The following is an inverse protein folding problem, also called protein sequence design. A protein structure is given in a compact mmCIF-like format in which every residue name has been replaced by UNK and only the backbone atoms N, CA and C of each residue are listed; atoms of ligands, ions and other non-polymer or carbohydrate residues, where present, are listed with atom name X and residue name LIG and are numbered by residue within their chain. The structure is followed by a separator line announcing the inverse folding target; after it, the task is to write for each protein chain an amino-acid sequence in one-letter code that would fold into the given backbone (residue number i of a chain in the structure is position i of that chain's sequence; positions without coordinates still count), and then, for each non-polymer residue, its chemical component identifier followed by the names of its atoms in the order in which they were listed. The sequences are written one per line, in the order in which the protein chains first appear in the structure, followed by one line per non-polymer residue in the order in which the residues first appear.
data_IF_488142697293
#
_entry.id   IF_488142697293
#
_cell.length_a   1.000
_cell.length_b   1.000
_cell.length_c   1.000
_cell.angle_alpha   90.00
_cell.angle_beta   90.00
_cell.angle_gamma   90.00
#
_symmetry.space_group_name_H-M   'P 1'
#
loop_
_entity.id
_entity.type
_entity.pdbx_description
1 polymer ?
#
# COMPACT_ATOMS: atom_id res chain seq x y z
N UNK A 1 -17.55 -37.71 53.55
CA UNK A 1 -16.61 -37.23 54.60
C UNK A 1 -15.59 -36.73 53.29
N UNK A 2 -15.29 -35.06 53.93
CA UNK A 2 -14.24 -34.84 52.99
C UNK A 2 -13.13 -34.52 53.74
N UNK A 3 -11.92 -34.78 52.80
CA UNK A 3 -10.46 -34.20 53.03
C UNK A 3 -10.09 -33.30 51.52
N UNK A 4 -9.87 -31.95 52.04
CA UNK A 4 -9.31 -31.35 51.28
C UNK A 4 -7.81 -31.45 51.77
N UNK A 5 -6.79 -31.41 50.65
CA UNK A 5 -5.47 -30.36 50.94
C UNK A 5 -5.04 -29.62 49.66
N UNK A 6 -4.93 -28.70 50.24
CA UNK A 6 -4.05 -27.50 49.18
C UNK A 6 -2.24 -27.03 49.51
N UNK A 7 -1.80 -26.67 48.56
CA UNK A 7 -0.25 -25.88 48.66
C UNK A 7 0.34 -26.43 48.00
N UNK A 8 1.23 -26.38 47.59
CA UNK A 8 1.95 -25.20 47.15
C UNK A 8 2.58 -25.14 45.72
N UNK A 9 2.64 -24.25 44.23
CA UNK A 9 3.55 -24.12 43.52
C UNK A 9 5.19 -23.32 43.38
N UNK A 10 5.88 -24.15 42.79
CA UNK A 10 7.22 -23.62 43.34
C UNK A 10 7.64 -21.91 42.13
N UNK A 11 7.90 -20.98 42.78
CA UNK A 11 8.46 -19.95 42.31
C UNK A 11 10.38 -19.74 42.31
N UNK A 12 10.64 -20.08 41.40
CA UNK A 12 12.03 -19.75 40.74
C UNK A 12 11.75 -18.49 39.68
N UNK A 13 12.07 -17.63 39.87
CA UNK A 13 12.37 -16.29 39.01
C UNK A 13 13.84 -15.98 38.95
N UNK A 14 14.35 -16.54 38.25
CA UNK A 14 16.21 -16.07 38.21
C UNK A 14 15.60 -14.50 37.65
N UNK A 15 16.40 -13.72 38.34
CA UNK A 15 17.08 -12.68 37.87
C UNK A 15 18.68 -12.62 36.19
N UNK A 16 18.05 -12.05 35.41
CA UNK A 16 19.01 -11.94 34.78
C UNK A 16 18.84 -10.51 33.76
N UNK A 17 19.13 -9.28 34.11
CA UNK A 17 19.83 -8.11 33.69
C UNK A 17 19.63 -7.96 32.21
N UNK A 18 18.93 -7.03 31.30
CA UNK A 18 19.39 -6.22 29.90
C UNK A 18 20.15 -5.19 30.28
N UNK A 19 21.83 -5.87 29.93
CA UNK A 19 22.29 -4.45 30.02
C UNK A 19 22.57 -3.99 28.14
N UNK A 20 22.34 -2.83 27.91
CA UNK A 20 22.31 -2.10 26.73
C UNK A 20 23.91 -2.18 26.44
N UNK A 21 23.92 -2.60 25.42
CA UNK A 21 25.90 -2.43 24.40
C UNK A 21 25.63 -1.49 24.39
N UNK A 22 26.49 -0.30 25.03
CA UNK A 22 26.82 0.58 24.18
C UNK A 22 27.83 0.31 22.70
N UNK A 23 27.45 0.54 21.68
CA UNK A 23 28.61 0.45 20.16
C UNK A 23 28.95 2.28 20.25
N UNK A 24 30.80 1.85 20.00
CA UNK A 24 31.13 3.02 19.63
C UNK A 24 31.22 2.98 18.51
N UNK A 25 30.95 4.36 17.87
CA UNK A 25 31.13 4.82 16.45
C UNK A 25 32.12 5.33 16.34
N UNK A 26 33.19 5.10 15.99
CA UNK A 26 34.85 5.60 15.32
C UNK A 26 34.22 6.44 14.40
N UNK A 27 34.43 7.32 14.38
CA UNK A 27 34.50 8.56 12.95
C UNK A 27 35.07 7.63 11.89
N UNK A 28 35.30 7.56 10.84
CA UNK A 28 35.75 7.81 9.98
C UNK A 28 35.44 8.65 8.86
N UNK A 29 36.24 9.42 8.38
CA UNK A 29 36.35 10.72 7.80
C UNK A 29 36.38 10.04 6.15
N UNK A 30 36.01 9.93 4.90
CA UNK A 30 36.08 9.46 4.35
C UNK A 30 35.64 10.68 2.90
N UNK A 31 36.68 11.34 2.63
CA UNK A 31 36.68 12.43 1.26
C UNK A 31 36.25 11.74 -0.34
N UNK A 32 35.14 12.03 -0.37
CA UNK A 32 34.96 11.79 -1.99
C UNK A 32 35.21 12.81 -2.78
N UNK A 33 35.91 13.17 -3.70
CA UNK A 33 35.93 14.29 -4.55
C UNK A 33 35.23 13.95 -5.80
N UNK A 34 34.32 14.66 -6.09
CA UNK A 34 33.83 15.16 -6.96
C UNK A 34 33.66 15.85 -7.83
N UNK A 35 34.65 15.37 -9.18
CA UNK A 35 35.02 16.24 -10.17
C UNK A 35 33.94 16.55 -10.78
N UNK A 36 32.94 18.04 -11.86
CA UNK A 36 32.23 18.37 -12.01
C UNK A 36 32.39 18.32 -13.70
N UNK A 37 31.42 17.70 -13.94
CA UNK A 37 31.45 17.70 -15.39
C UNK A 37 29.94 18.57 -15.73
N UNK A 38 29.99 19.82 -16.53
CA UNK A 38 28.92 20.64 -16.91
C UNK A 38 28.87 20.53 -18.59
N UNK A 39 27.54 20.18 -18.60
CA UNK A 39 27.20 19.82 -19.83
C UNK A 39 26.30 21.01 -20.43
N UNK A 40 26.29 21.72 -20.84
CA UNK A 40 25.44 22.97 -21.26
C UNK A 40 23.91 23.02 -21.97
N UNK A 41 22.96 23.57 -21.86
CA UNK A 41 21.69 24.14 -22.64
C UNK A 41 20.82 22.60 -22.20
N UNK A 42 19.45 23.07 -21.26
CA UNK A 42 18.40 23.11 -21.26
C UNK A 42 18.02 24.34 -21.75
N UNK A 43 17.29 24.74 -22.19
CA UNK A 43 16.05 25.85 -23.40
C UNK A 43 15.16 25.95 -22.14
N UNK A 44 14.67 27.21 -21.34
CA UNK A 44 13.74 27.37 -20.42
C UNK A 44 12.88 27.57 -21.26
N UNK A 45 11.61 27.52 -21.53
CA UNK A 45 10.77 28.47 -22.13
C UNK A 45 9.75 29.84 -21.54
N UNK A 46 9.85 30.92 -21.92
CA UNK A 46 9.15 32.07 -20.87
C UNK A 46 7.71 31.33 -20.40
N UNK A 47 7.18 31.85 -19.57
CA UNK A 47 5.82 31.78 -18.68
C UNK A 47 5.45 33.10 -19.18
N UNK A 48 4.74 33.44 -20.07
CA UNK A 48 3.91 34.40 -19.88
C UNK A 48 2.53 34.78 -18.87
N UNK A 49 2.30 35.73 -19.05
CA UNK A 49 0.98 36.22 -17.93
C UNK A 49 -0.29 35.76 -17.27
N UNK A 50 0.03 35.39 -15.83
CA UNK A 50 -1.23 34.95 -15.20
C UNK A 50 -1.37 36.72 -14.28
N UNK A 51 -2.55 36.89 -15.21
CA UNK A 51 -3.02 38.61 -14.55
C UNK A 51 -3.68 38.51 -12.35
N UNK A 52 -3.47 39.59 -11.74
CA UNK A 52 -4.12 39.40 -10.59
C UNK A 52 -5.41 39.49 -10.51
N UNK A 53 -5.94 38.63 -9.53
CA UNK A 53 -7.54 38.33 -8.96
C UNK A 53 -7.44 39.09 -7.69
N UNK A 54 -8.52 40.04 -7.82
CA UNK A 54 -8.68 40.90 -6.74
C UNK A 54 -9.23 40.97 -5.53
N UNK A 55 -7.91 41.62 -4.49
CA UNK A 55 -8.10 41.12 -2.88
C UNK A 55 -9.93 41.36 -2.49
N UNK A 56 -10.02 40.26 -2.03
CA UNK A 56 -11.35 39.80 -0.79
C UNK A 56 -10.93 40.00 0.51
N UNK A 57 -10.97 41.48 1.11
CA UNK A 57 -10.34 41.88 2.67
C UNK A 57 -11.23 41.11 3.59
N UNK A 58 -10.17 39.84 3.91
CA UNK A 58 -10.77 38.95 5.09
C UNK A 58 -10.30 40.29 6.66
N UNK A 59 -11.19 40.63 7.51
CA UNK A 59 -10.87 41.44 8.42
C UNK A 59 -10.28 40.20 9.46
N UNK A 60 -9.20 40.09 9.90
CA UNK A 60 -8.95 39.21 11.06
C UNK A 60 -8.76 40.12 11.88
N UNK A 61 -9.81 40.00 13.67
CA UNK A 61 -9.26 41.15 14.26
C UNK A 61 -8.27 40.95 14.76
N UNK A 62 -7.08 42.42 15.23
CA UNK A 62 -6.10 42.31 15.21
C UNK A 62 -6.03 42.09 16.84
N UNK A 63 -5.33 41.07 17.18
CA UNK A 63 -4.72 40.43 18.49
C UNK A 63 -3.87 41.40 18.83
N UNK A 64 -3.99 42.55 19.48
CA UNK A 64 -2.67 43.49 19.98
C UNK A 64 -2.08 42.73 21.22
N UNK A 65 -1.13 42.47 20.72
CA UNK A 65 0.40 41.57 21.03
C UNK A 65 1.37 43.03 21.41
N UNK A 66 0.98 43.57 22.21
CA UNK A 66 2.30 44.32 23.03
C UNK A 66 3.39 43.46 23.32
N UNK A 67 4.20 43.71 22.32
CA UNK A 67 5.58 43.34 22.63
C UNK A 67 6.51 44.08 23.30
N UNK A 68 6.85 43.56 24.77
CA UNK A 68 7.67 44.45 25.68
C UNK A 68 9.16 43.70 25.59
N UNK A 69 9.84 44.74 24.48
CA UNK A 69 11.05 44.33 24.27
C UNK A 69 12.09 44.38 25.46
N UNK A 70 12.74 43.57 25.80
CA UNK A 70 13.69 42.75 27.02
C UNK A 70 14.76 42.36 26.11
N UNK A 71 15.97 43.36 25.70
CA UNK A 71 17.01 42.90 25.30
C UNK A 71 17.74 41.92 26.23
N UNK A 72 17.90 40.95 26.27
CA UNK A 72 19.23 39.76 26.75
C UNK A 72 18.95 38.85 25.69
N UNK A 73 20.39 37.95 25.65
CA UNK A 73 20.22 37.20 24.39
C UNK A 73 19.96 36.17 24.86
N UNK A 74 18.94 35.43 24.01
CA UNK A 74 18.26 34.11 24.07
C UNK A 74 18.57 33.74 22.33
N UNK A 75 19.11 33.27 21.93
CA UNK A 75 19.00 32.37 20.79
C UNK A 75 17.77 31.50 20.43
N UNK A 76 16.59 31.53 19.64
CA UNK A 76 15.54 31.40 19.61
C UNK A 76 16.00 30.26 18.07
N UNK A 77 16.27 28.93 18.83
CA UNK A 77 16.03 28.17 17.81
C UNK A 77 14.69 27.61 17.70
N UNK A 78 14.68 27.71 16.30
CA UNK A 78 12.83 27.57 15.69
C UNK A 78 12.97 26.31 15.10
N UNK A 79 12.77 25.28 16.71
CA UNK A 79 12.14 24.28 16.35
C UNK A 79 11.59 23.56 15.16
N UNK A 80 11.42 23.87 13.71
CA UNK A 80 10.83 23.42 12.77
C UNK A 80 9.78 21.93 13.46
N UNK A 81 9.00 21.47 13.59
CA UNK A 81 8.63 20.11 13.74
C UNK A 81 8.42 19.92 12.08
N UNK A 82 9.51 18.23 12.36
CA UNK A 82 9.18 17.64 10.66
C UNK A 82 7.72 16.94 10.75
N UNK A 83 7.08 17.99 10.10
CA UNK A 83 5.55 16.70 9.75
C UNK A 83 5.54 16.20 8.49
N UNK A 84 5.86 15.03 9.07
CA UNK A 84 5.59 13.64 8.23
C UNK A 84 4.91 13.73 6.95
N UNK A 85 4.64 14.01 6.07
CA UNK A 85 3.69 14.20 4.93
C UNK A 85 2.67 12.37 5.14
N UNK A 86 1.55 13.17 5.40
CA UNK A 86 1.11 11.54 6.08
C UNK A 86 0.53 11.07 4.12
N UNK A 87 0.89 9.51 4.26
CA UNK A 87 0.93 9.52 2.85
C UNK A 87 -0.86 9.27 2.85
N UNK A 88 -1.54 9.55 1.79
CA UNK A 88 -3.13 9.66 1.39
C UNK A 88 -2.85 8.12 0.39
N UNK A 89 -4.14 7.46 1.28
CA UNK A 89 -4.04 6.35 0.17
C UNK A 89 -4.85 7.00 -1.16
N UNK A 90 -5.11 6.61 -2.12
CA UNK A 90 -5.41 6.63 -3.54
C UNK A 90 -6.64 6.09 -3.16
N UNK A 91 -7.75 6.32 -3.46
CA UNK A 91 -9.29 6.23 -3.26
C UNK A 91 -9.87 6.27 -4.80
N UNK A 92 -10.05 4.87 -5.49
CA UNK A 92 -10.92 5.10 -6.73
C UNK A 92 -12.43 4.72 -6.25
N UNK A 93 -13.15 5.63 -6.71
CA UNK A 93 -14.67 5.48 -6.28
C UNK A 93 -15.49 3.93 -7.26
N UNK A 94 -15.92 3.23 -6.63
CA UNK A 94 -16.37 1.70 -7.74
C UNK A 94 -17.94 1.84 -7.73
N UNK A 95 -18.90 2.69 -6.71
CA UNK A 95 -19.99 1.89 -6.87
C UNK A 95 -21.02 3.27 -6.27
N UNK A 96 -22.32 3.51 -6.59
CA UNK A 96 -22.98 4.39 -5.97
C UNK A 96 -23.58 3.89 -4.56
N UNK A 97 -24.21 4.14 -3.78
CA UNK A 97 -25.05 3.56 -2.54
C UNK A 97 -26.16 2.47 -3.06
N UNK A 98 -26.18 1.13 -2.89
CA UNK A 98 -27.23 0.20 -2.95
C UNK A 98 -26.42 -0.42 -4.49
N UNK A 99 -25.65 -0.01 -5.10
CA UNK A 99 -24.58 -0.63 -6.15
C UNK A 99 -23.50 -1.77 -6.06
N UNK A 100 -23.18 -2.76 -6.66
CA UNK A 100 -21.96 -3.50 -7.07
C UNK A 100 -21.18 -3.33 -7.25
N UNK A 101 -20.13 -2.78 -5.74
CA UNK A 101 -18.50 -2.63 -6.12
C UNK A 101 -17.92 -4.02 -6.56
N UNK A 102 -17.40 -3.55 -8.11
CA UNK A 102 -16.53 -4.77 -8.38
C UNK A 102 -14.88 -4.69 -8.17
N UNK A 103 -14.33 -5.46 -7.15
CA UNK A 103 -12.80 -5.45 -7.15
C UNK A 103 -11.89 -5.94 -7.56
N UNK A 104 -10.91 -5.24 -8.46
CA UNK A 104 -9.90 -6.06 -8.98
C UNK A 104 -9.20 -6.96 -8.58
N UNK A 105 -8.73 -6.41 -7.34
CA UNK A 105 -8.28 -7.72 -6.08
C UNK A 105 -8.90 -7.21 -4.72
N UNK A 106 -8.34 -8.17 -3.85
CA UNK A 106 -8.38 -7.76 -2.53
C UNK A 106 -8.42 -6.39 -2.47
N UNK A 107 -9.05 -5.89 -1.48
CA UNK A 107 -8.73 -4.37 -1.32
C UNK A 107 -10.04 -3.62 0.16
N UNK A 108 -9.04 -2.99 1.13
CA UNK A 108 -10.03 -2.33 1.33
C UNK A 108 -11.08 -1.25 0.88
N UNK A 109 -12.21 -1.39 1.30
CA UNK A 109 -13.65 -0.53 0.76
C UNK A 109 -13.87 0.08 1.29
N UNK A 110 -14.06 1.65 1.63
CA UNK A 110 -14.77 2.63 2.12
C UNK A 110 -15.72 2.70 1.48
N UNK A 111 -16.86 2.87 2.68
CA UNK A 111 -18.42 3.46 2.30
C UNK A 111 -18.70 4.60 2.78
N UNK A 112 -19.04 5.90 2.50
CA UNK A 112 -19.34 7.03 3.07
C UNK A 112 -19.81 8.29 2.11
N UNK A 113 -19.47 9.61 2.77
CA UNK A 113 -19.58 11.02 1.83
C UNK A 113 -19.02 12.15 2.83
N UNK A 114 -18.24 13.01 2.15
CA UNK A 114 -17.84 14.37 2.80
C UNK A 114 -17.32 14.02 4.40
N UNK A 115 -16.62 13.06 4.17
CA UNK A 115 -15.07 12.33 5.26
C UNK A 115 -15.84 11.91 6.62
N UNK A 116 -17.07 11.38 6.35
CA UNK A 116 -18.23 10.10 7.10
C UNK A 116 -17.96 9.37 6.73
N UNK A 117 -17.00 8.50 6.91
CA UNK A 117 -16.75 6.79 6.23
C UNK A 117 -16.48 5.75 7.30
N UNK A 118 -17.30 4.69 6.86
CA UNK A 118 -16.70 3.40 7.50
C UNK A 118 -16.12 2.80 6.44
N UNK A 119 -15.41 1.62 7.03
CA UNK A 119 -14.45 0.84 5.85
C UNK A 119 -14.21 -0.85 6.50
N UNK A 120 -14.49 -1.65 5.39
CA UNK A 120 -13.60 -2.86 5.59
C UNK A 120 -13.04 -3.72 4.53
N UNK A 121 -12.35 -4.27 4.85
CA UNK A 121 -11.30 -5.10 3.65
C UNK A 121 -12.41 -6.37 3.35
N UNK A 122 -12.80 -6.52 1.83
CA UNK A 122 -13.33 -7.85 1.19
C UNK A 122 -12.16 -8.01 0.41
N UNK A 123 -12.47 -9.43 0.68
CA UNK A 123 -11.29 -11.11 -0.39
C UNK A 123 -12.40 -11.48 -0.97
N UNK A 124 -13.08 -10.69 -1.97
CA UNK A 124 -13.83 -11.73 -2.87
C UNK A 124 -14.18 -10.24 -3.85
N UNK A 125 -14.54 -10.97 -5.51
CA UNK A 125 -14.22 -10.03 -6.47
C UNK A 125 -15.04 -8.97 -6.26
N UNK A 126 -16.24 -8.78 -5.64
CA UNK A 126 -17.04 -7.53 -5.46
C UNK A 126 -18.00 -7.97 -4.17
N UNK A 127 -18.43 -6.85 -3.78
CA UNK A 127 -19.20 -6.39 -2.84
C UNK A 127 -20.79 -5.71 -2.72
N UNK A 128 -21.87 -5.58 -2.18
CA UNK A 128 -22.95 -4.50 -1.95
C UNK A 128 -22.44 -3.47 -1.30
N UNK A 129 -22.60 -2.79 -2.18
CA UNK A 129 -22.29 -1.36 -1.08
C UNK A 129 -23.55 -0.69 -0.29
N UNK A 130 -23.33 -0.82 0.74
CA UNK A 130 -24.71 -0.55 2.05
C UNK A 130 -24.72 -0.14 2.60
N UNK A 131 -25.07 0.17 3.25
CA UNK A 131 -25.26 0.22 5.13
C UNK A 131 -25.63 -1.10 5.77
N UNK A 132 -25.77 -2.02 5.12
CA UNK A 132 -26.30 -3.62 5.70
C UNK A 132 -24.66 -4.14 5.71
N UNK A 133 -24.10 -3.78 5.01
CA UNK A 133 -22.09 -4.63 4.78
C UNK A 133 -21.79 -3.54 5.81
N UNK A 134 -21.78 -1.96 5.61
CA UNK A 134 -20.88 -0.87 6.03
C UNK A 134 -21.08 -0.39 7.09
N UNK A 135 -22.76 -0.27 7.93
CA UNK A 135 -23.01 0.43 8.92
C UNK A 135 -23.50 1.75 7.50
N UNK A 136 -23.99 2.90 8.86
CA UNK A 136 -24.68 3.68 8.07
C UNK A 136 -23.63 4.94 8.74
N UNK A 137 -22.57 5.43 7.79
CA UNK A 137 -21.66 6.81 8.44
C UNK A 137 -22.17 7.76 8.57
N UNK A 138 -23.02 8.14 7.33
CA UNK A 138 -23.65 9.49 7.32
C UNK A 138 -25.03 9.23 6.64
N UNK A 139 -25.88 9.11 8.32
CA UNK A 139 -27.73 9.00 8.22
C UNK A 139 -28.16 10.04 7.50
N UNK A 140 -29.24 10.09 6.90
CA UNK A 140 -29.59 10.91 5.44
C UNK A 140 -29.00 11.18 4.69
N UNK A 141 -27.59 11.05 4.43
CA UNK A 141 -26.81 11.64 3.12
C UNK A 141 -26.71 10.39 2.26
N UNK A 142 -26.58 10.78 1.00
CA UNK A 142 -26.30 9.91 -0.13
C UNK A 142 -24.49 9.46 0.17
N UNK A 143 -24.65 7.66 0.14
CA UNK A 143 -23.33 7.43 -0.12
C UNK A 143 -22.52 6.59 -1.19
N UNK A 144 -21.53 6.72 -1.23
CA UNK A 144 -20.67 5.99 -2.05
C UNK A 144 -19.51 5.01 -1.48
N UNK A 145 -19.55 3.85 -2.60
CA UNK A 145 -18.09 3.16 -2.33
C UNK A 145 -16.86 3.68 -3.04
N UNK A 146 -15.65 3.80 -2.25
CA UNK A 146 -14.47 3.48 -2.88
C UNK A 146 -13.20 2.59 -2.28
N UNK A 147 -12.82 1.79 -3.11
CA UNK A 147 -11.46 0.93 -2.99
C UNK A 147 -10.17 1.34 -3.19
N UNK A 148 -9.23 1.12 -1.89
CA UNK A 148 -8.07 1.31 -1.90
C UNK A 148 -7.25 1.09 -2.83
N UNK A 149 -7.08 2.12 -4.15
CA UNK A 149 -6.10 1.44 -4.82
C UNK A 149 -4.63 0.96 -4.53
N UNK A 150 -4.23 -0.11 -4.72
CA UNK A 150 -2.56 -0.52 -4.25
C UNK A 150 -1.91 0.45 -5.51
N UNK A 151 -0.89 1.11 -5.25
CA UNK A 151 -0.23 2.11 -5.89
C UNK A 151 0.83 0.55 -6.82
N UNK A 152 0.67 0.32 -7.34
CA UNK A 152 1.39 -0.69 -8.76
C UNK A 152 2.27 0.79 -9.05
N UNK A 153 3.22 0.18 -8.34
CA UNK A 153 4.69 0.26 -8.89
C UNK A 153 4.58 0.33 -10.10
N UNK A 154 4.41 1.48 -10.86
CA UNK A 154 4.92 2.38 -12.24
C UNK A 154 5.63 1.18 -12.87
N UNK A 155 5.36 0.11 -13.71
CA UNK A 155 6.37 -0.40 -14.03
C UNK A 155 6.95 0.40 -15.12
N UNK A 156 8.03 1.12 -15.43
CA UNK A 156 8.52 1.68 -16.49
C UNK A 156 8.85 0.76 -17.38
N UNK A 157 8.43 0.91 -18.55
CA UNK A 157 8.63 0.30 -19.96
C UNK A 157 8.37 -1.60 -20.05
N UNK A 158 6.47 -1.25 -19.97
CA UNK A 158 6.17 -2.30 -21.59
C UNK A 158 6.09 -1.37 -22.47
N UNK A 159 6.92 -0.94 -23.63
CA UNK A 159 6.87 -0.31 -24.62
C UNK A 159 5.02 -0.57 -24.98
N UNK A 160 4.31 0.15 -25.32
CA UNK A 160 3.12 -0.31 -26.30
C UNK A 160 3.29 -0.91 -26.69
N UNK A 161 2.90 -1.82 -27.57
CA UNK A 161 3.02 -2.68 -28.70
C UNK A 161 1.85 -1.43 -29.78
N UNK A 162 2.52 -1.21 -30.70
CA UNK A 162 1.75 -0.02 -31.48
C UNK A 162 0.65 -0.53 -32.18
N UNK A 163 -0.55 0.43 -32.34
CA UNK A 163 -1.67 -0.06 -32.48
C UNK A 163 -1.58 -0.42 -33.99
N UNK A 164 -1.84 -2.01 -34.40
CA UNK A 164 -1.29 -2.33 -35.04
C UNK A 164 -2.36 -2.92 -36.43
N UNK A 165 -3.47 -1.27 -37.04
CA UNK A 165 -3.85 -1.28 -37.41
C UNK A 165 -3.73 -1.93 -38.84
N UNK A 166 -2.39 -1.72 -39.83
CA UNK A 166 -2.02 -1.69 -41.02
C UNK A 166 -1.32 -3.22 -41.61
N UNK A 167 -1.96 -4.20 -40.93
CA UNK A 167 -0.85 -5.43 -41.19
C UNK A 167 -1.95 -6.26 -41.78
N UNK A 168 -1.58 -6.33 -43.63
CA UNK A 168 -2.64 -7.39 -43.96
C UNK A 168 -1.87 -8.52 -43.65
N UNK A 169 -2.83 -9.78 -43.60
CA UNK A 169 -2.96 -10.88 -43.61
C UNK A 169 -1.63 -11.55 -43.61
N UNK A 170 -1.03 -11.80 -42.45
CA UNK A 170 0.48 -12.98 -42.84
C UNK A 170 -0.18 -14.22 -41.99
N UNK A 171 -0.55 -15.32 -42.23
CA UNK A 171 -1.45 -16.83 -41.28
C UNK A 171 -0.38 -17.09 -41.17
N UNK A 172 0.31 -16.65 -39.03
CA UNK A 172 0.90 -16.93 -39.00
C UNK A 172 0.52 -18.91 -38.10
N UNK A 173 1.40 -19.53 -38.19
CA UNK A 173 0.65 -20.66 -37.52
C UNK A 173 0.84 -20.88 -35.89
N UNK A 174 1.87 -20.24 -35.41
CA UNK A 174 2.30 -20.08 -33.88
C UNK A 174 1.29 -19.36 -33.02
N UNK A 175 0.21 -18.31 -33.45
CA UNK A 175 -0.89 -18.06 -32.85
C UNK A 175 -1.83 -18.82 -32.07
N UNK A 176 -1.14 -20.15 -32.01
CA UNK A 176 -2.36 -21.15 -30.92
C UNK A 176 -1.64 -21.79 -30.02
N UNK A 177 -1.46 -20.86 -29.01
CA UNK A 177 -1.10 -20.86 -27.36
C UNK A 177 -1.82 -19.74 -26.83
N UNK A 178 -2.69 -19.03 -26.83
CA UNK A 178 -3.33 -18.01 -26.34
C UNK A 178 -4.72 -18.68 -25.64
N UNK A 179 -4.47 -19.80 -24.90
CA UNK A 179 -5.42 -20.43 -24.46
C UNK A 179 -4.71 -20.26 -22.74
N UNK A 180 -4.92 -19.33 -21.89
CA UNK A 180 -5.65 -18.60 -20.35
C UNK A 180 -5.62 -17.69 -20.55
N UNK A 181 -6.90 -16.94 -20.94
CA UNK A 181 -7.14 -15.86 -20.76
C UNK A 181 -8.46 -16.09 -19.38
N UNK A 182 -8.42 -16.65 -18.67
CA UNK A 182 -8.59 -16.63 -17.07
C UNK A 182 -7.65 -16.23 -15.72
N UNK A 183 -5.99 -15.88 -16.50
CA UNK A 183 -5.19 -15.90 -15.37
C UNK A 183 -4.40 -14.21 -15.45
N UNK A 184 -5.20 -13.40 -15.79
CA UNK A 184 -4.41 -11.88 -16.39
C UNK A 184 -4.06 -11.36 -15.31
N UNK A 185 -4.76 -11.78 -13.97
CA UNK A 185 -4.35 -10.98 -12.93
C UNK A 185 -3.31 -11.54 -12.07
N UNK A 186 -2.36 -13.04 -12.21
CA UNK A 186 -1.79 -14.25 -11.61
C UNK A 186 -0.27 -14.00 -11.64
N UNK A 187 0.16 -13.51 -11.16
CA UNK A 187 1.83 -13.33 -11.63
C UNK A 187 2.47 -14.08 -10.50
N UNK A 188 3.07 -15.00 -11.11
CA UNK A 188 4.36 -16.03 -10.66
C UNK A 188 5.32 -14.99 -9.60
N UNK A 189 5.57 -15.42 -8.08
CA UNK A 189 5.94 -14.56 -6.78
C UNK A 189 7.65 -16.24 -6.37
N UNK A 190 7.00 -17.14 -6.69
CA UNK A 190 7.95 -17.88 -5.86
C UNK A 190 7.97 -19.44 -6.44
N UNK A 191 9.04 -20.06 -6.32
CA UNK A 191 8.65 -21.44 -6.68
C UNK A 191 8.48 -22.26 -5.54
N UNK A 192 8.03 -23.54 -5.61
CA UNK A 192 7.77 -24.36 -4.15
C UNK A 192 9.20 -24.18 -3.39
N UNK A 193 9.23 -24.07 -1.95
CA UNK A 193 9.89 -24.22 -1.04
C UNK A 193 10.29 -22.35 -0.89
N UNK A 194 10.48 -21.55 -1.49
CA UNK A 194 10.89 -20.10 -1.93
C UNK A 194 9.68 -19.43 -1.29
N UNK A 195 10.12 -18.35 -0.64
CA UNK A 195 9.51 -17.09 -0.14
C UNK A 195 8.78 -15.92 -1.09
N UNK A 196 7.68 -16.17 -1.27
CA UNK A 196 6.80 -14.99 -1.98
C UNK A 196 6.29 -13.55 -1.30
N UNK A 197 7.73 -12.64 -1.89
CA UNK A 197 7.67 -11.68 -0.75
C UNK A 197 7.04 -10.16 -1.98
N UNK A 198 5.65 -10.11 -1.31
CA UNK A 198 5.31 -8.48 -1.66
C UNK A 198 4.53 -8.21 -0.69
N UNK A 199 4.18 -6.60 -0.70
CA UNK A 199 4.10 -5.45 0.34
C UNK A 199 2.16 -5.39 0.48
N UNK A 200 1.69 -5.32 1.51
CA UNK A 200 0.49 -5.15 2.01
C UNK A 200 -0.57 -6.48 1.97
N UNK A 201 -2.03 -6.37 1.71
CA UNK A 201 -2.30 -7.69 1.53
C UNK A 201 -2.73 -7.69 0.22
N UNK A 202 -2.19 -9.53 -0.07
CA UNK A 202 -2.69 -10.23 -1.28
C UNK A 202 -3.81 -10.98 -1.38
N UNK A 203 -4.02 -11.62 -2.23
CA UNK A 203 -4.19 -13.01 -2.94
C UNK A 203 -3.21 -13.88 -3.19
N UNK A 204 -2.97 -14.77 -2.97
CA UNK A 204 -1.99 -16.07 -3.28
C UNK A 204 -2.57 -16.98 -3.56
N UNK A 205 -1.96 -17.94 -4.42
CA UNK A 205 -2.40 -19.08 -4.56
C UNK A 205 -1.09 -20.02 -5.14
N UNK A 206 -1.17 -21.29 -4.64
CA UNK A 206 -0.15 -22.08 -4.57
C UNK A 206 -0.66 -23.44 -5.11
N UNK A 207 0.18 -23.84 -6.12
CA UNK A 207 -0.11 -24.96 -7.21
C UNK A 207 0.42 -24.81 -8.83
N UNK A 208 -0.04 -26.02 -9.13
CA UNK A 208 0.63 -26.77 -10.65
C UNK A 208 -0.79 -27.19 -11.16
N UNK A 209 -0.46 -27.07 -12.56
CA UNK A 209 -1.60 -27.85 -13.55
C UNK A 209 -3.11 -27.78 -13.36
N UNK A 210 -3.33 -26.33 -13.06
CA UNK A 210 -4.90 -26.25 -12.99
C UNK A 210 -5.04 -26.46 -11.33
N UNK A 211 -4.49 -27.29 -10.68
CA UNK A 211 -4.35 -27.08 -9.62
C UNK A 211 -3.98 -26.38 -8.28
N UNK A 212 -4.64 -24.98 -7.62
CA UNK A 212 -4.55 -24.73 -6.74
C UNK A 212 -5.45 -24.35 -5.07
N UNK A 213 -4.77 -23.72 -4.52
CA UNK A 213 -4.95 -23.65 -3.26
C UNK A 213 -4.89 -21.94 -3.06
N UNK A 214 -5.91 -21.26 -2.48
CA UNK A 214 -5.82 -19.47 -2.58
C UNK A 214 -5.77 -19.27 -1.11
N UNK A 215 -5.26 -17.91 -0.85
CA UNK A 215 -5.37 -17.43 1.07
C UNK A 215 -5.00 -16.27 0.24
N UNK A 216 -5.49 -15.12 1.67
CA UNK A 216 -5.18 -13.61 1.78
C UNK A 216 -3.63 -13.71 2.69
N UNK A 217 -2.74 -13.05 2.20
CA UNK A 217 -1.56 -12.90 3.39
C UNK A 217 -1.55 -11.23 2.70
N UNK A 218 -0.71 -11.27 4.49
CA UNK A 218 0.46 -9.75 4.29
C UNK A 218 1.80 -9.75 4.47
N UNK A 219 2.53 -8.87 3.77
CA UNK A 219 3.71 -8.68 3.73
C UNK A 219 4.70 -10.11 2.89
N UNK A 220 3.95 -10.67 2.64
CA UNK A 220 4.74 -12.08 2.22
C UNK A 220 4.15 -13.26 2.70
N UNK A 221 4.68 -14.68 1.90
CA UNK A 221 4.11 -16.10 2.45
C UNK A 221 5.13 -16.94 1.99
N UNK A 222 5.51 -17.97 2.90
CA UNK A 222 6.28 -19.15 2.22
C UNK A 222 5.67 -20.02 1.27
N UNK A 223 6.58 -19.99 0.03
CA UNK A 223 5.52 -21.09 -0.92
C UNK A 223 5.71 -22.61 -0.85
N UNK A 224 4.90 -23.20 0.18
CA UNK A 224 5.01 -24.02 1.02
C UNK A 224 3.77 -25.12 0.76
N UNK A 225 3.88 -26.43 1.21
CA UNK A 225 2.32 -26.99 1.77
C UNK A 225 2.45 -26.86 3.30
N UNK A 226 3.13 -26.26 3.73
CA UNK A 226 2.79 -25.85 5.36
C UNK A 226 1.85 -24.20 5.42
N UNK A 227 1.61 -23.66 4.51
CA UNK A 227 0.79 -22.52 4.33
C UNK A 227 -0.29 -22.80 3.44
N UNK A 228 -0.22 -23.72 2.44
CA UNK A 228 -1.29 -23.84 1.94
C UNK A 228 -2.14 -25.47 1.41
N UNK A 229 -1.30 -26.19 2.25
CA UNK A 229 -1.66 -27.47 1.97
C UNK A 229 -0.99 -27.98 0.33
N UNK A 230 -1.08 -29.14 0.21
CA UNK A 230 -1.13 -30.00 -1.36
C UNK A 230 -1.93 -30.06 -2.29
N UNK A 231 -2.35 -28.64 -3.16
CA UNK A 231 -3.25 -29.47 -3.88
C UNK A 231 -2.61 -30.10 -5.48
N UNK A 232 -1.70 -30.43 -5.58
CA UNK A 232 -0.92 -31.36 -6.47
C UNK A 232 0.13 -31.97 -6.05
N UNK A 233 -0.60 -32.73 -5.48
CA UNK A 233 0.88 -33.96 -5.29
C UNK A 233 1.24 -34.52 -6.26
N UNK A 234 2.71 -34.91 -5.69
CA UNK A 234 3.85 -35.58 -7.15
C UNK A 234 3.94 -34.51 -8.06
N UNK A 235 3.57 -33.12 -8.10
CA UNK A 235 4.08 -32.15 -9.32
C UNK A 235 4.66 -30.62 -8.32
N UNK A 236 5.90 -30.16 -9.34
CA UNK A 236 6.57 -28.98 -8.74
C UNK A 236 5.53 -28.48 -8.73
N UNK A 237 4.98 -27.46 -7.74
CA UNK A 237 4.32 -26.48 -7.33
C UNK A 237 5.05 -25.07 -7.37
N UNK A 238 4.16 -24.15 -7.59
CA UNK A 238 4.81 -22.50 -7.30
C UNK A 238 3.48 -21.38 -6.85
N UNK A 239 3.99 -20.32 -5.89
CA UNK A 239 2.95 -19.25 -6.07
C UNK A 239 2.86 -18.23 -6.93
N UNK A 240 2.12 -18.08 -6.83
CA UNK A 240 1.47 -16.64 -8.13
C UNK A 240 0.36 -15.52 -7.12
N UNK A 241 0.45 -14.37 -6.75
CA UNK A 241 -0.25 -12.82 -6.68
C UNK A 241 -1.29 -12.67 -7.48
N UNK A 242 -2.27 -12.13 -6.79
CA UNK A 242 -3.43 -11.67 -7.36
C UNK A 242 -2.97 -9.91 -7.44
N UNK A 243 -2.88 -9.47 -8.96
CA UNK A 243 -2.18 -7.88 -8.69
C UNK A 243 -3.81 -7.26 -9.73
#
# INVERSE_FOLDING_TARGET
MHFRTSFLPQQTRAENVCRPRLMEFLTTRQNSHWTQHIHPLFKIPELKHISPISEGHIMIPALKTTIASICLGGLVTVLAPLVAPASAAQLQRCASENGICQLPYPAEVVYGTGGRNTSRFIDRPQVNCSNRVFGDPAPGQKKSCSFVVQDRWDRPDRPGRPDRRDRPGRYDPYDRYEDRDRDRDWSRCAKEGGFCDFYGRKRVRYGAEGRFTEGVFRNGVRCDNRAFGDPARGKAKACYILD
#
